data_IF_775431181140
#
_entry.id   IF_775431181140
#
_cell.length_a   1.000
_cell.length_b   1.000
_cell.length_c   1.000
_cell.angle_alpha   90.00
_cell.angle_beta   90.00
_cell.angle_gamma   90.00
#
_symmetry.space_group_name_H-M   'P 1'
#
loop_
_entity.id
_entity.type
_entity.pdbx_description
1 polymer ?
#
# COMPACT_ATOMS: atom_id res chain seq x y z
N UNK A 1 -12.15 -12.94 2.50
CA UNK A 1 -10.94 -11.66 3.46
C UNK A 1 -11.51 -10.85 3.83
N UNK A 2 -11.56 -10.27 5.28
CA UNK A 2 -12.29 -9.40 5.64
C UNK A 2 -10.69 -7.53 5.37
N UNK A 3 -10.94 -6.64 5.00
CA UNK A 3 -10.42 -5.66 4.97
C UNK A 3 -10.78 -4.45 6.26
N UNK A 4 -10.43 -3.74 6.60
CA UNK A 4 -10.75 -2.90 7.50
C UNK A 4 -10.15 -2.01 7.66
N UNK A 5 -10.34 -0.34 6.79
CA UNK A 5 -9.80 0.91 7.39
C UNK A 5 -9.70 1.36 8.41
N UNK A 6 -8.25 1.62 8.85
CA UNK A 6 -7.74 1.93 10.32
C UNK A 6 -7.38 3.23 9.98
N UNK A 7 -7.39 3.91 9.32
CA UNK A 7 -6.87 5.42 8.85
C UNK A 7 -5.78 5.98 8.41
N UNK A 8 -5.74 7.09 7.73
CA UNK A 8 -4.98 7.70 6.90
C UNK A 8 -4.75 6.79 5.57
N UNK A 9 -3.24 5.44 6.01
CA UNK A 9 -3.31 4.57 4.50
C UNK A 9 -2.92 3.44 5.12
N UNK A 10 -3.21 2.98 6.36
CA UNK A 10 -3.36 1.96 7.48
C UNK A 10 -4.60 0.99 7.30
N UNK A 11 -4.49 -0.23 6.40
CA UNK A 11 -5.77 -1.38 6.46
C UNK A 11 -5.38 -2.37 7.39
N UNK A 12 -6.25 -2.95 7.96
CA UNK A 12 -6.20 -4.15 8.37
C UNK A 12 -6.86 -5.30 7.57
N UNK A 13 -6.06 -6.43 7.08
CA UNK A 13 -6.65 -7.64 6.66
C UNK A 13 -6.75 -8.71 7.55
N UNK A 14 -7.16 -9.33 7.33
CA UNK A 14 -7.49 -11.12 8.04
C UNK A 14 -8.08 -11.94 7.11
N UNK A 15 -7.04 -12.87 6.86
CA UNK A 15 -7.55 -14.10 5.71
C UNK A 15 -8.35 -14.89 6.25
N UNK A 16 -8.88 -15.53 5.33
CA UNK A 16 -9.62 -17.20 5.97
C UNK A 16 -8.54 -18.00 6.47
N UNK A 17 -8.12 -17.96 6.44
CA UNK A 17 -6.19 -18.92 6.98
C UNK A 17 -5.79 -18.23 8.43
N UNK A 18 -6.69 -17.28 9.09
CA UNK A 18 -6.64 -16.54 9.94
C UNK A 18 -5.14 -15.47 10.45
N UNK A 19 -4.86 -15.34 9.08
CA UNK A 19 -2.92 -14.38 9.17
C UNK A 19 -3.88 -12.80 8.81
N UNK A 20 -3.17 -12.35 10.07
CA UNK A 20 -3.57 -11.10 10.54
C UNK A 20 -2.43 -9.84 9.48
N UNK A 21 -2.89 -9.60 8.85
CA UNK A 21 -2.03 -8.17 8.44
C UNK A 21 -1.70 -7.07 8.49
N UNK A 22 -1.59 -5.75 8.81
CA UNK A 22 -1.75 -4.32 8.87
C UNK A 22 -0.61 -3.22 7.53
N UNK A 23 -1.12 -2.74 6.77
CA UNK A 23 -0.11 -1.98 5.89
C UNK A 23 -0.05 -0.33 6.53
N UNK A 24 1.09 0.06 6.23
CA UNK A 24 1.77 1.33 6.07
C UNK A 24 1.51 1.66 7.58
N UNK A 25 2.16 0.76 8.86
CA UNK A 25 1.91 0.19 10.01
C UNK A 25 2.53 1.43 10.76
N UNK A 26 2.07 2.78 11.82
CA UNK A 26 2.72 3.26 12.07
C UNK A 26 2.90 2.93 14.19
N UNK A 27 2.81 1.55 14.38
CA UNK A 27 2.55 1.31 15.72
C UNK A 27 1.53 0.98 15.98
N UNK A 28 0.26 1.30 15.56
CA UNK A 28 -1.25 1.04 15.27
C UNK A 28 -1.54 0.21 14.74
N UNK A 29 -2.52 -0.68 14.63
CA UNK A 29 -3.42 -1.60 14.07
C UNK A 29 -4.90 -2.00 13.80
N UNK A 30 -5.24 -1.00 14.66
CA UNK A 30 -6.72 -0.94 14.99
C UNK A 30 -7.11 -1.81 16.45
N UNK A 31 -8.19 -1.66 17.55
CA UNK A 31 -8.20 -2.62 18.36
C UNK A 31 -8.49 -4.31 18.53
N UNK A 32 -7.84 -4.75 17.49
CA UNK A 32 -7.63 -5.95 17.63
C UNK A 32 -6.51 -7.03 18.13
N UNK A 33 -6.25 -8.34 17.63
CA UNK A 33 -5.08 -8.88 18.08
C UNK A 33 -4.22 -8.23 17.61
N UNK A 34 -2.78 -8.34 17.94
CA UNK A 34 -1.59 -8.18 17.27
C UNK A 34 -1.29 -8.52 15.91
N UNK A 35 -0.87 -7.82 15.14
CA UNK A 35 -0.83 -8.74 13.11
C UNK A 35 -0.16 -9.66 13.78
N UNK A 36 0.06 -10.67 12.60
CA UNK A 36 1.47 -11.79 12.33
C UNK A 36 2.50 -10.69 11.28
N UNK A 37 1.98 -9.85 10.28
CA UNK A 37 2.74 -9.22 9.80
C UNK A 37 1.73 -7.60 9.29
N UNK A 38 3.66 -6.79 9.29
CA UNK A 38 2.98 -5.63 8.98
C UNK A 38 4.09 -4.82 7.60
N UNK A 39 3.22 -3.84 6.75
CA UNK A 39 4.03 -3.32 5.75
C UNK A 39 4.34 -1.87 5.73
N UNK A 40 5.18 -1.00 5.82
CA UNK A 40 5.86 0.11 5.96
C UNK A 40 5.85 0.64 4.63
N UNK A 41 5.82 1.96 4.45
CA UNK A 41 6.54 2.65 3.23
C UNK A 41 7.31 3.95 4.29
N UNK A 42 8.28 4.46 3.26
CA UNK A 42 9.48 5.65 3.88
C UNK A 42 9.21 6.63 3.77
N UNK A 43 7.91 7.17 3.43
CA UNK A 43 8.00 8.49 2.72
C UNK A 43 7.36 9.62 4.14
N UNK A 44 7.04 9.09 4.75
CA UNK A 44 6.99 10.11 6.33
C UNK A 44 6.12 9.35 7.61
N UNK A 45 6.17 9.54 8.45
CA UNK A 45 5.96 9.10 9.63
C UNK A 45 4.41 8.34 9.89
N UNK A 46 3.54 8.56 8.92
CA UNK A 46 2.36 8.32 8.77
C UNK A 46 2.03 6.67 8.17
N UNK A 47 3.31 6.81 7.74
CA UNK A 47 3.64 5.43 7.00
C UNK A 47 3.95 4.32 7.18
N UNK A 48 5.29 4.64 8.82
CA UNK A 48 6.07 3.70 9.18
C UNK A 48 6.32 4.00 10.60
N UNK A 49 6.77 3.15 11.61
CA UNK A 49 7.45 3.42 12.82
C UNK A 49 8.90 2.41 13.02
N UNK A 50 9.52 3.80 13.82
CA UNK A 50 10.85 3.24 14.05
C UNK A 50 10.94 1.83 15.10
N UNK A 51 9.66 1.92 15.62
CA UNK A 51 9.78 1.14 16.77
C UNK A 51 8.51 0.00 17.01
N UNK A 52 8.76 -0.58 15.63
CA UNK A 52 7.12 -1.65 15.57
C UNK A 52 7.52 -2.99 16.76
N UNK A 53 6.18 -3.10 17.38
CA UNK A 53 6.36 -4.73 18.65
C UNK A 53 7.07 -5.15 17.94
N UNK A 54 8.18 -5.33 18.79
CA UNK A 54 9.43 -7.10 18.74
C UNK A 54 8.44 -8.22 18.45
N UNK A 55 7.18 -8.17 19.24
CA UNK A 55 6.71 -9.08 19.18
C UNK A 55 5.67 -9.54 17.89
N UNK A 56 5.94 -8.55 16.79
CA UNK A 56 5.48 -8.59 15.48
C UNK A 56 6.23 -9.42 14.71
N UNK A 57 5.51 -10.84 14.27
CA UNK A 57 6.81 -11.80 13.47
C UNK A 57 7.10 -11.56 12.06
N UNK A 58 6.63 -10.46 11.80
CA UNK A 58 6.78 -10.24 10.27
C UNK A 58 6.79 -8.82 9.99
N UNK A 59 7.95 -8.14 9.92
CA UNK A 59 7.88 -6.50 9.70
C UNK A 59 8.93 -6.23 8.10
N UNK A 60 7.98 -6.05 7.17
CA UNK A 60 7.94 -6.11 5.99
C UNK A 60 8.72 -4.37 5.65
N UNK A 61 9.63 -3.75 5.87
CA UNK A 61 9.90 -2.76 4.96
C UNK A 61 10.02 -2.10 3.42
N UNK A 62 9.38 -1.52 3.29
CA UNK A 62 9.14 -1.23 1.94
C UNK A 62 10.37 -0.67 1.28
N UNK A 63 11.36 -0.22 1.58
CA UNK A 63 12.48 0.26 1.13
C UNK A 63 13.73 -0.35 2.11
N UNK A 64 15.15 -0.58 1.22
CA UNK A 64 16.05 -1.48 1.15
C UNK A 64 16.72 -0.24 1.93
N UNK A 65 18.19 -1.03 2.41
CA UNK A 65 19.09 -0.51 2.86
C UNK A 65 20.04 0.27 1.68
N UNK A 66 20.56 1.44 2.02
CA UNK A 66 21.83 1.96 0.85
C UNK A 66 21.48 2.19 -0.29
N UNK A 67 20.11 2.38 -0.49
CA UNK A 67 19.32 2.62 -1.81
C UNK A 67 19.45 1.47 -2.75
N UNK A 68 19.59 0.14 -2.24
CA UNK A 68 18.67 -0.87 -2.97
C UNK A 68 17.83 -1.12 -2.81
N UNK A 69 16.87 -1.76 -3.52
CA UNK A 69 15.12 -2.01 -3.58
C UNK A 69 14.94 -2.77 -2.46
N UNK A 70 13.75 -3.05 -2.01
CA UNK A 70 13.29 -3.59 -0.83
C UNK A 70 13.19 -4.95 -1.88
N UNK A 71 13.38 -6.05 -1.43
CA UNK A 71 12.66 -7.81 -2.09
C UNK A 71 11.88 -8.67 -1.22
N UNK A 72 10.90 -8.34 -1.27
CA UNK A 72 9.77 -9.51 -0.24
C UNK A 72 9.44 -10.59 -1.42
N UNK A 73 9.33 -11.70 -0.58
CA UNK A 73 8.55 -12.87 -1.29
C UNK A 73 8.27 -13.95 0.26
N UNK A 74 6.99 -13.25 0.57
CA UNK A 74 6.92 -14.23 1.85
C UNK A 74 5.41 -14.90 2.53
N UNK A 75 5.91 -16.11 2.33
CA UNK A 75 4.45 -17.00 2.85
C UNK A 75 4.43 -17.02 4.29
N UNK A 76 2.81 -16.88 4.20
CA UNK A 76 2.41 -16.71 6.04
C UNK A 76 0.99 -17.92 5.68
N UNK A 77 0.79 -18.59 6.28
CA UNK A 77 -0.44 -19.05 6.22
C UNK A 77 -0.50 -19.56 4.91
N UNK A 78 -2.01 -18.94 4.45
CA UNK A 78 -3.02 -18.64 3.06
C UNK A 78 -2.33 -18.18 2.63
N UNK A 79 -1.14 -17.18 2.94
CA UNK A 79 -1.41 -15.46 2.19
C UNK A 79 0.26 -15.54 1.75
N UNK A 80 0.63 -15.17 0.51
CA UNK A 80 2.11 -14.91 -0.17
C UNK A 80 1.84 -13.03 0.31
N UNK A 81 3.36 -12.76 0.18
CA UNK A 81 3.42 -11.26 0.12
C UNK A 81 4.45 -10.84 -0.69
N UNK A 82 4.45 -10.08 -1.37
CA UNK A 82 5.72 -9.55 -2.43
C UNK A 82 5.00 -8.01 -2.31
N UNK A 83 6.38 -7.77 -3.17
CA UNK A 83 6.26 -6.13 -3.25
C UNK A 83 6.93 -6.17 -4.46
N UNK A 84 7.07 -4.51 -4.98
CA UNK A 84 7.10 -3.85 -6.22
C UNK A 84 7.64 -2.27 -5.61
N UNK A 85 8.95 -2.31 -5.62
CA UNK A 85 9.47 -0.68 -5.66
C UNK A 85 9.60 0.36 -6.54
N UNK A 86 9.16 1.54 -5.88
CA UNK A 86 9.28 3.22 -6.17
C UNK A 86 9.89 3.80 -5.90
N UNK A 87 9.95 4.63 -6.45
CA UNK A 87 10.52 6.26 -5.92
C UNK A 87 9.72 6.68 -4.94
N UNK A 88 10.34 7.63 -4.21
CA UNK A 88 9.60 8.73 -3.34
C UNK A 88 10.20 10.21 -4.34
N UNK A 89 9.06 11.23 -4.98
CA UNK A 89 9.35 11.92 -5.43
C UNK A 89 8.81 13.50 -4.81
N UNK A 90 8.42 13.61 -3.87
CA UNK A 90 7.89 14.57 -3.14
C UNK A 90 8.15 16.09 -3.32
N UNK A 91 6.68 16.58 -4.04
CA UNK A 91 6.62 18.14 -4.83
C UNK A 91 7.95 19.35 -3.71
N UNK A 92 8.38 18.45 -2.61
CA UNK A 92 8.81 19.23 -1.67
C UNK A 92 10.54 19.18 -1.54
N UNK A 93 10.80 18.65 -2.74
CA UNK A 93 12.50 18.52 -3.53
C UNK A 93 12.96 17.14 -2.37
N UNK A 94 12.44 16.11 -1.77
CA UNK A 94 13.07 15.13 -1.43
C UNK A 94 12.69 13.88 -2.67
N UNK A 95 14.15 13.18 -3.02
CA UNK A 95 13.80 12.43 -3.76
C UNK A 95 14.70 11.16 -3.08
N UNK A 96 13.87 9.55 -3.17
CA UNK A 96 14.54 8.94 -2.62
C UNK A 96 14.03 7.49 -3.56
N UNK A 97 15.38 7.35 -4.33
CA UNK A 97 14.96 5.73 -4.71
C UNK A 97 14.77 4.41 -4.31
N UNK A 98 14.08 4.10 -4.64
CA UNK A 98 13.38 2.37 -3.92
C UNK A 98 12.73 2.81 -2.94
N UNK A 99 12.26 4.38 -1.92
CA UNK A 99 11.55 4.50 -0.82
C UNK A 99 10.56 3.94 -0.49
N UNK A 100 9.33 4.23 -1.43
CA UNK A 100 8.26 3.13 -1.55
C UNK A 100 8.03 1.74 -2.32
N UNK A 101 7.34 1.07 -1.91
CA UNK A 101 6.46 -0.46 -2.35
C UNK A 101 5.72 -0.56 -2.29
N UNK A 102 5.07 -0.99 -3.56
CA UNK A 102 3.24 -1.46 -3.73
C UNK A 102 3.33 -3.10 -3.61
N UNK A 103 3.05 -3.02 -2.04
CA UNK A 103 2.84 -4.63 -1.27
C UNK A 103 1.80 -4.99 -2.45
N UNK A 104 1.91 -6.32 -2.52
CA UNK A 104 0.57 -7.52 -3.27
C UNK A 104 0.53 -8.70 -2.02
N UNK A 105 -0.39 -8.60 -1.90
CA UNK A 105 -1.23 -9.52 -0.96
C UNK A 105 -1.98 -10.81 -1.79
N UNK A 106 -1.69 -12.03 -1.77
CA UNK A 106 -1.94 -13.22 -2.77
C UNK A 106 -2.63 -14.09 -1.60
N UNK A 107 -4.33 -14.61 -1.84
CA UNK A 107 -4.71 -14.78 -0.72
C UNK A 107 -6.13 -15.49 -0.92
N UNK A 108 -6.73 -16.21 -0.83
CA UNK A 108 -8.04 -16.84 -1.07
C UNK A 108 -8.53 -16.47 -2.41
N UNK A 109 -7.14 -16.69 -3.48
CA UNK A 109 -7.82 -16.62 -4.78
C UNK A 109 -7.59 -15.07 -5.40
N UNK A 110 -7.58 -13.96 -4.37
CA UNK A 110 -7.61 -12.86 -4.89
C UNK A 110 -6.08 -12.16 -4.93
N UNK A 111 -5.68 -11.16 -5.28
CA UNK A 111 -4.60 -10.41 -5.76
C UNK A 111 -5.32 -8.72 -4.99
N UNK A 112 -4.62 -8.83 -3.64
CA UNK A 112 -4.67 -7.45 -2.98
C UNK A 112 -3.60 -6.40 -3.31
N UNK A 113 -3.81 -5.10 -3.58
CA UNK A 113 -2.64 -4.16 -3.69
C UNK A 113 -2.70 -3.05 -3.19
N UNK A 114 -1.73 -2.65 -2.45
CA UNK A 114 -1.44 -1.19 -2.07
C UNK A 114 -0.81 -0.47 -2.55
N UNK A 115 -0.85 0.80 -3.04
CA UNK A 115 -0.28 1.44 -3.64
C UNK A 115 1.02 2.23 -3.08
N UNK A 116 1.15 2.24 -1.87
CA UNK A 116 1.81 2.86 -0.27
C UNK A 116 1.80 4.52 -0.51
N UNK A 117 2.51 5.29 -0.64
CA UNK A 117 2.57 6.63 -0.95
C UNK A 117 3.45 7.11 -2.21
N UNK A 118 2.88 6.96 -3.26
CA UNK A 118 3.22 6.38 -4.65
C UNK A 118 3.62 8.01 -5.53
N UNK A 119 4.27 8.18 -6.03
CA UNK A 119 4.26 9.46 -6.39
C UNK A 119 4.70 9.69 -7.76
N UNK A 120 4.75 8.81 -9.01
CA UNK A 120 5.30 8.67 -10.19
C UNK A 120 4.30 7.70 -10.80
N UNK A 121 4.40 7.63 -12.23
CA UNK A 121 3.72 7.22 -12.93
C UNK A 121 4.12 5.67 -13.32
N UNK A 122 3.52 4.51 -12.97
CA UNK A 122 4.18 3.65 -13.58
C UNK A 122 4.84 3.02 -14.63
N UNK A 123 5.93 2.29 -15.03
CA UNK A 123 6.36 2.07 -16.09
C UNK A 123 5.63 0.24 -16.31
N UNK A 124 5.73 -0.27 -17.69
CA UNK A 124 5.71 -1.40 -18.00
C UNK A 124 6.50 -2.29 -17.95
N UNK A 125 7.74 -2.21 -16.87
CA UNK A 125 7.95 -3.35 -15.90
C UNK A 125 7.03 -3.13 -14.47
N UNK A 126 7.22 -1.96 -14.02
CA UNK A 126 6.34 -2.32 -12.72
C UNK A 126 4.79 -3.06 -12.72
N UNK A 127 3.84 -2.17 -14.16
CA UNK A 127 2.95 -3.60 -14.26
C UNK A 127 2.98 -4.74 -14.87
N UNK A 128 3.88 -5.26 -15.42
CA UNK A 128 3.98 -6.78 -15.38
C UNK A 128 4.65 -7.25 -14.23
N UNK A 129 5.63 -6.58 -13.21
CA UNK A 129 5.77 -7.07 -12.05
C UNK A 129 4.94 -7.00 -11.10
N UNK A 130 3.75 -5.69 -11.33
CA UNK A 130 2.57 -6.24 -10.17
C UNK A 130 1.94 -7.19 -10.64
N UNK A 131 1.32 -7.47 -11.81
CA UNK A 131 0.62 -8.30 -12.74
C UNK A 131 -1.16 -8.21 -12.51
N UNK A 132 -1.54 -9.38 -11.90
CA UNK A 132 -3.21 -8.90 -11.69
C UNK A 132 -3.46 -8.44 -10.40
N UNK A 133 -4.13 -7.47 -10.12
CA UNK A 133 -5.05 -6.70 -9.01
C UNK A 133 -6.81 -7.04 -9.16
N UNK A 134 -7.46 -7.62 -7.89
CA UNK A 134 -8.65 -7.32 -7.62
C UNK A 134 -8.94 -6.31 -7.19
N UNK A 135 -8.48 -6.38 -5.67
CA UNK A 135 -8.96 -4.94 -5.02
C UNK A 135 -7.82 -4.56 -4.73
N UNK A 136 -7.56 -2.74 -5.27
CA UNK A 136 -6.55 -2.05 -4.95
C UNK A 136 -7.01 -0.60 -4.04
N UNK A 137 -5.86 -0.89 -2.98
CA UNK A 137 -5.64 0.19 -2.20
C UNK A 137 -4.92 1.71 -2.62
N UNK A 138 -5.78 2.67 -2.85
CA UNK A 138 -5.10 3.78 -3.23
C UNK A 138 -5.19 5.09 -2.79
N UNK A 139 -3.74 6.16 -2.79
CA UNK A 139 -3.83 7.50 -2.27
C UNK A 139 -4.19 8.10 -3.24
N UNK A 140 -5.04 9.21 -2.48
CA UNK A 140 -5.94 9.79 -3.68
C UNK A 140 -5.87 11.48 -2.88
N UNK A 141 -5.17 12.10 -1.99
CA UNK A 141 -4.96 12.97 -1.85
C UNK A 141 -4.27 13.98 -3.33
N UNK A 142 -3.43 13.62 -4.13
CA UNK A 142 -3.03 14.42 -4.99
C UNK A 142 -1.91 15.54 -5.29
N UNK A 143 -1.41 15.65 -4.08
CA UNK A 143 -0.56 16.73 -3.33
C UNK A 143 0.52 16.09 -2.78
N UNK A 144 0.65 15.33 -2.02
CA UNK A 144 2.06 14.55 -1.57
C UNK A 144 1.84 13.05 -1.64
N UNK A 145 0.74 12.63 -3.00
CA UNK A 145 1.07 11.33 -3.24
C UNK A 145 1.09 11.85 -5.04
N UNK A 146 1.30 11.13 -5.83
CA UNK A 146 1.30 11.72 -7.17
C UNK A 146 -0.25 11.87 -7.73
N UNK A 147 -0.13 13.02 -8.80
CA UNK A 147 -1.38 13.70 -8.68
C UNK A 147 -2.87 13.10 -9.12
N UNK A 148 -3.91 13.37 -9.21
CA UNK A 148 -5.36 12.99 -9.63
C UNK A 148 -5.36 12.18 -10.77
N UNK A 149 -4.97 13.13 -11.90
CA UNK A 149 -4.85 12.59 -13.03
C UNK A 149 -4.26 11.77 -13.61
N UNK A 150 -2.86 11.75 -13.19
CA UNK A 150 -2.39 10.11 -13.35
C UNK A 150 -2.45 8.87 -12.42
N UNK A 151 -2.96 9.46 -11.35
CA UNK A 151 -3.23 8.42 -10.38
C UNK A 151 -4.36 7.80 -11.43
N UNK A 152 -5.18 8.33 -11.74
CA UNK A 152 -6.73 7.46 -12.54
C UNK A 152 -6.14 6.75 -13.17
N UNK A 153 -4.91 7.17 -14.32
CA UNK A 153 -4.40 6.33 -15.13
C UNK A 153 -3.62 5.48 -14.72
N UNK A 154 -2.78 5.90 -13.79
CA UNK A 154 -2.74 3.93 -13.09
C UNK A 154 -3.75 3.07 -12.46
N UNK A 155 -4.23 4.00 -11.68
CA UNK A 155 -5.78 2.73 -11.65
C UNK A 155 -6.56 2.27 -12.39
N UNK A 156 -6.84 2.79 -14.04
CA UNK A 156 -7.48 2.31 -15.19
C UNK A 156 -6.44 1.04 -16.06
N UNK A 157 -5.01 1.33 -15.57
CA UNK A 157 -4.40 0.10 -16.09
C UNK A 157 -3.99 -0.96 -15.56
N UNK A 158 -3.98 -0.79 -14.44
CA UNK A 158 -4.40 -1.65 -13.44
C UNK A 158 -5.88 -2.27 -13.24
N UNK A 159 -6.77 -1.88 -13.70
CA UNK A 159 -8.28 -2.80 -13.56
C UNK A 159 -8.55 -3.83 -12.34
N UNK A 160 -8.02 -3.05 -10.92
CA UNK A 160 -8.83 -3.70 -10.59
C UNK A 160 -10.80 -3.90 -10.15
N UNK A 161 -11.17 -4.72 -9.74
CA UNK A 161 -12.22 -4.80 -9.80
C UNK A 161 -13.40 -3.84 -8.32
N UNK A 162 -12.59 -3.96 -7.34
CA UNK A 162 -12.37 -2.65 -6.06
C UNK A 162 -11.58 -1.92 -5.77
N UNK A 163 -12.07 -1.01 -5.70
CA UNK A 163 -11.11 0.88 -5.07
C UNK A 163 -11.47 0.96 -3.95
N UNK A 164 -10.27 0.99 -3.15
CA UNK A 164 -10.20 1.54 -1.45
C UNK A 164 -9.22 2.72 -1.78
N UNK A 165 -10.09 3.56 -1.38
CA UNK A 165 -9.09 4.58 -1.40
C UNK A 165 -8.87 5.05 0.03
N UNK A 166 -7.71 6.00 0.15
CA UNK A 166 -6.67 6.12 1.13
C UNK A 166 -6.33 7.96 1.61
N UNK A 167 -5.45 7.79 1.92
CA UNK A 167 -4.62 9.01 2.08
C UNK A 167 -5.19 10.00 1.77
N UNK A 168 -6.76 10.45 2.39
CA UNK A 168 -7.14 11.89 1.91
C UNK A 168 -7.23 12.89 3.42
N UNK A 169 -7.77 13.86 3.15
CA UNK A 169 -7.70 14.92 3.92
C UNK A 169 -8.90 15.73 4.16
N UNK A 170 -10.11 15.32 3.32
CA UNK A 170 -11.61 15.86 3.53
C UNK A 170 -12.18 15.50 2.78
N UNK A 171 -13.52 15.78 2.83
CA UNK A 171 -14.56 14.82 2.20
C UNK A 171 -14.72 15.23 0.59
N UNK A 172 -14.40 16.55 -0.13
CA UNK A 172 -14.16 16.72 -1.38
C UNK A 172 -13.67 15.76 -1.89
N UNK A 173 -12.43 15.45 -1.95
CA UNK A 173 -11.36 14.36 -2.10
C UNK A 173 -12.25 13.48 -2.12
N UNK A 174 -13.02 12.66 -1.57
CA UNK A 174 -14.04 11.25 -1.61
C UNK A 174 -14.61 11.86 -2.66
N UNK A 175 -15.65 12.74 -2.67
CA UNK A 175 -16.49 13.37 -3.82
C UNK A 175 -16.11 13.17 -5.02
N UNK A 176 -14.83 13.90 -5.35
CA UNK A 176 -14.02 13.72 -6.57
C UNK A 176 -14.00 12.43 -7.01
N UNK A 177 -13.66 11.84 -6.11
CA UNK A 177 -13.29 10.03 -6.37
C UNK A 177 -14.79 9.29 -7.19
N UNK A 178 -15.79 9.98 -6.25
CA UNK A 178 -17.04 9.31 -6.92
C UNK A 178 -17.30 9.57 -7.92
N UNK A 179 -17.32 10.81 -8.55
CA UNK A 179 -17.47 11.09 -9.96
C UNK A 179 -16.10 10.51 -10.75
N UNK A 180 -15.24 10.14 -10.41
CA UNK A 180 -14.01 10.16 -11.62
C UNK A 180 -13.87 8.41 -11.66
N UNK A 181 -14.55 7.87 -10.42
CA UNK A 181 -14.65 6.19 -10.28
C UNK A 181 -16.15 5.51 -10.82
N UNK A 182 -16.71 6.31 -10.76
CA UNK A 182 -18.39 5.70 -10.87
C UNK A 182 -18.53 4.68 -9.68
N UNK A 183 -18.10 4.94 -8.47
CA UNK A 183 -18.28 4.23 -7.16
C UNK A 183 -19.47 4.92 -6.08
#
# INVERSE_FOLDING_TARGET
VRITYVGHSTFRMETPGAVSIATDFTGEAGRSRRPDVVTMNHAHTTHFTHFPDPEIPHVLRGWGENGQPARHFLQVGDTVIRNVTTDINSRFGVHEEEGNSIFIFETAGLCIGHLGHLHHVLTDSHYAEIGRIDILMVPVDGGYTLNLDDMIKVVRRLNASVILPMHWFGDSTLETLRIVFHI
#
